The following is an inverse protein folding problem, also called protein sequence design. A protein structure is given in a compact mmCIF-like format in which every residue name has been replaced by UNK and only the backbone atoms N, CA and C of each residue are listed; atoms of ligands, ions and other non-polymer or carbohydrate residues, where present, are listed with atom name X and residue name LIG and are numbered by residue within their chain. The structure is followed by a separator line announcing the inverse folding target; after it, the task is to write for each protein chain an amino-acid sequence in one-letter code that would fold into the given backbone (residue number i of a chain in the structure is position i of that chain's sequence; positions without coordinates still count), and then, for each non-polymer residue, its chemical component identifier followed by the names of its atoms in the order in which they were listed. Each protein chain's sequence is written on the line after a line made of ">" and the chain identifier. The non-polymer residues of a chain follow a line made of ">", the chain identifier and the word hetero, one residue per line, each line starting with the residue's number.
data_IF_776526147526
#
_entry.id   IF_776526147526
#
_cell.length_a   1.000
_cell.length_b   1.000
_cell.length_c   1.000
_cell.angle_alpha   90.00
_cell.angle_beta   90.00
_cell.angle_gamma   90.00
#
_symmetry.space_group_name_H-M   'P 1'
#
loop_
_entity.id
_entity.type
_entity.pdbx_description
1 polymer ?
#
# COMPACT_ATOMS: atom_id res chain seq x y z
N UNK A 1 10.66 -20.37 51.79
CA UNK A 1 10.83 -19.75 50.00
C UNK A 1 9.20 -19.17 49.17
N UNK A 2 9.00 -18.72 49.70
CA UNK A 2 7.68 -17.99 48.71
C UNK A 2 7.96 -17.21 47.45
N UNK A 3 9.02 -15.86 47.81
CA UNK A 3 9.20 -14.66 47.14
C UNK A 3 9.66 -15.45 45.21
N UNK A 4 10.10 -16.59 45.61
CA UNK A 4 11.01 -17.01 44.14
C UNK A 4 9.79 -17.68 43.12
N UNK A 5 8.60 -18.23 43.89
CA UNK A 5 6.98 -18.35 42.92
C UNK A 5 6.27 -17.42 42.61
N UNK A 6 6.33 -16.46 43.15
CA UNK A 6 6.29 -15.01 42.60
C UNK A 6 6.29 -14.38 41.92
N UNK A 7 7.40 -14.29 42.12
CA UNK A 7 8.61 -13.96 41.19
C UNK A 7 8.34 -14.52 39.52
N UNK A 8 8.60 -16.22 39.94
CA UNK A 8 8.78 -16.96 38.37
C UNK A 8 7.06 -16.92 37.42
N UNK A 9 6.26 -16.75 38.30
CA UNK A 9 4.55 -16.06 37.94
C UNK A 9 4.86 -15.13 37.22
N UNK A 10 5.47 -13.98 37.52
CA UNK A 10 5.10 -13.01 36.76
C UNK A 10 5.88 -13.07 35.42
N UNK A 11 7.30 -13.30 35.32
CA UNK A 11 8.04 -13.78 34.40
C UNK A 11 7.15 -14.63 32.96
N UNK A 12 6.38 -15.55 33.90
CA UNK A 12 5.84 -16.56 33.10
C UNK A 12 4.40 -15.77 32.39
N UNK A 13 3.60 -14.85 33.15
CA UNK A 13 2.77 -13.83 32.54
C UNK A 13 3.06 -12.41 31.67
N UNK A 14 4.03 -12.22 31.79
CA UNK A 14 5.29 -11.42 30.27
C UNK A 14 5.70 -12.89 29.32
N UNK A 15 5.66 -13.39 29.10
CA UNK A 15 5.93 -14.20 28.16
C UNK A 15 4.59 -14.42 27.29
N UNK A 16 3.51 -14.37 28.30
CA UNK A 16 2.07 -15.01 27.24
C UNK A 16 1.74 -13.43 26.77
N UNK A 17 2.27 -12.55 26.77
CA UNK A 17 2.23 -11.11 25.94
C UNK A 17 2.35 -11.88 24.37
N UNK A 18 1.72 -12.54 24.45
CA UNK A 18 1.38 -12.78 22.38
C UNK A 18 1.41 -11.49 21.78
N UNK A 19 2.18 -11.53 20.29
CA UNK A 19 1.71 -10.28 19.99
C UNK A 19 0.60 -10.68 18.80
N UNK A 20 -0.43 -9.61 19.67
CA UNK A 20 -1.52 -9.49 18.71
C UNK A 20 -1.33 -8.38 17.55
N UNK A 21 -1.35 -9.41 16.46
CA UNK A 21 -0.76 -8.88 15.19
C UNK A 21 -2.36 -8.37 14.61
N UNK A 22 -2.34 -7.51 13.91
CA UNK A 22 -3.34 -7.00 13.33
C UNK A 22 -3.45 -7.65 11.82
N UNK A 23 -4.33 -8.13 11.48
CA UNK A 23 -4.49 -8.32 9.73
C UNK A 23 -4.35 -7.37 8.55
N UNK A 24 -3.23 -6.85 8.23
CA UNK A 24 -3.24 -6.09 6.91
C UNK A 24 -3.56 -6.33 5.99
N UNK A 25 -4.48 -5.13 5.72
CA UNK A 25 -5.88 -5.20 4.69
C UNK A 25 -5.57 -4.04 4.34
N UNK A 26 -5.94 -3.34 3.06
CA UNK A 26 -6.38 -2.06 2.42
C UNK A 26 -8.02 -1.98 3.60
N UNK A 27 -8.23 -0.80 3.87
CA UNK A 27 -9.18 -0.28 4.56
C UNK A 27 -10.28 1.05 3.49
N UNK A 28 -9.78 0.98 2.83
CA UNK A 28 -10.39 2.13 2.00
C UNK A 28 -9.42 2.58 0.67
N UNK A 29 -9.62 2.36 -0.59
CA UNK A 29 -9.50 2.35 -1.97
C UNK A 29 -10.65 3.40 -2.39
N UNK A 30 -9.97 4.69 -2.59
CA UNK A 30 -10.70 5.68 -3.89
C UNK A 30 -9.94 6.19 -4.75
N UNK A 31 -10.39 5.92 -5.97
CA UNK A 31 -9.46 6.68 -7.20
C UNK A 31 -10.61 7.60 -7.57
N UNK A 32 -10.37 8.77 -7.63
CA UNK A 32 -10.50 9.88 -8.68
C UNK A 32 -10.37 9.75 -9.79
N UNK A 33 -10.89 10.05 -10.66
CA UNK A 33 -10.31 9.62 -11.88
C UNK A 33 -11.34 10.93 -13.19
N UNK A 34 -9.85 12.03 -13.89
CA UNK A 34 -10.77 12.83 -14.73
C UNK A 34 -10.15 12.67 -15.82
N UNK A 35 -11.16 12.62 -16.89
CA UNK A 35 -11.01 12.51 -18.45
C UNK A 35 -10.92 14.59 -18.74
N UNK A 36 -10.02 14.80 -19.14
CA UNK A 36 -9.75 16.02 -20.34
C UNK A 36 -10.31 16.09 -21.13
N UNK A 37 -10.34 17.51 -21.91
CA UNK A 37 -10.78 17.46 -23.08
C UNK A 37 -10.14 17.14 -24.35
N UNK A 38 -8.49 17.46 -23.83
CA UNK A 38 -7.86 17.07 -24.90
C UNK A 38 -7.63 15.03 -24.75
N UNK A 39 -8.04 14.62 -24.24
CA UNK A 39 -7.89 12.96 -24.11
C UNK A 39 -7.12 12.36 -22.72
N UNK A 40 -6.42 13.56 -22.43
CA UNK A 40 -5.52 13.27 -21.37
C UNK A 40 -6.66 13.00 -19.88
N UNK A 41 -5.68 11.51 -18.97
CA UNK A 41 -6.26 11.11 -17.81
C UNK A 41 -5.75 11.49 -16.81
N UNK A 42 -6.45 12.11 -15.55
CA UNK A 42 -5.84 12.27 -14.43
C UNK A 42 -6.21 11.21 -13.34
N UNK A 43 -5.22 10.95 -12.86
CA UNK A 43 -6.21 9.72 -11.78
C UNK A 43 -5.45 10.06 -10.29
N UNK A 44 -5.95 10.05 -9.38
CA UNK A 44 -5.64 10.27 -7.52
C UNK A 44 -6.11 9.04 -7.00
N UNK A 45 -5.47 8.64 -6.46
CA UNK A 45 -6.03 7.72 -5.34
C UNK A 45 -5.93 7.85 -4.15
N UNK A 46 -6.72 7.57 -3.32
CA UNK A 46 -6.18 7.69 -1.46
C UNK A 46 -6.59 5.93 -1.65
N UNK A 47 -5.60 5.53 -0.57
CA UNK A 47 -5.68 4.48 0.02
C UNK A 47 -5.57 4.84 1.37
N UNK A 48 -6.33 4.14 2.42
CA UNK A 48 -6.29 3.66 3.52
C UNK A 48 -5.82 2.40 4.03
N UNK A 49 -4.54 1.91 4.46
CA UNK A 49 -4.21 0.85 4.65
C UNK A 49 -3.61 0.23 6.18
N UNK A 50 -3.84 -0.82 6.42
CA UNK A 50 -3.55 -1.25 8.15
C UNK A 50 -2.30 -1.81 7.65
N UNK A 51 -1.20 -1.61 7.56
CA UNK A 51 0.36 -2.38 7.88
C UNK A 51 0.87 -2.67 9.03
N UNK A 52 1.06 -3.69 9.48
CA UNK A 52 1.58 -4.33 10.69
C UNK A 52 3.53 -4.56 10.13
N UNK A 53 3.96 -4.70 8.90
CA UNK A 53 5.17 -4.95 7.98
C UNK A 53 5.26 -6.06 8.05
N UNK A 54 4.20 -7.15 8.37
CA UNK A 54 4.28 -8.80 7.94
C UNK A 54 4.44 -8.90 6.64
N UNK A 55 3.18 -8.98 5.72
CA UNK A 55 3.27 -9.08 4.25
C UNK A 55 3.44 -7.84 3.18
N UNK A 56 3.10 -6.72 3.98
CA UNK A 56 3.40 -5.15 3.32
C UNK A 56 4.65 -4.62 3.46
N UNK A 57 5.34 -5.26 3.21
CA UNK A 57 7.23 -4.69 3.76
C UNK A 57 7.78 -4.06 2.71
N UNK A 58 7.34 -3.43 2.10
CA UNK A 58 7.90 -2.49 0.61
C UNK A 58 7.08 -1.80 -0.29
N UNK A 59 6.18 -1.69 0.38
CA UNK A 59 4.32 -0.17 0.06
C UNK A 59 3.63 -1.14 -0.13
N UNK A 60 2.84 0.31 -1.90
CA UNK A 60 2.03 -0.59 -2.17
C UNK A 60 2.61 -0.23 -3.74
N UNK A 61 1.64 -1.82 -4.76
CA UNK A 61 2.25 -1.67 -5.86
C UNK A 61 1.21 -1.37 -6.69
N UNK A 62 1.09 -0.66 -7.58
CA UNK A 62 0.47 -0.06 -8.87
C UNK A 62 0.37 -0.84 -9.94
N UNK A 63 -0.33 -0.78 -11.04
CA UNK A 63 -0.04 -1.50 -12.41
C UNK A 63 -1.16 -0.19 -12.80
N UNK A 64 -0.27 0.35 -13.69
CA UNK A 64 -0.93 1.54 -14.91
C UNK A 64 -0.83 1.12 -16.12
N UNK A 65 -2.17 0.67 -16.49
CA UNK A 65 -1.87 -0.37 -18.35
C UNK A 65 -1.26 0.91 -19.35
N UNK A 66 -0.30 0.79 -19.53
CA UNK A 66 -0.04 2.15 -20.78
C UNK A 66 -0.04 1.28 -22.27
N UNK A 67 -0.26 0.29 -22.57
CA UNK A 67 -0.48 -0.61 -23.93
C UNK A 67 -1.89 -1.05 -23.67
N UNK A 68 -2.42 -0.43 -25.50
CA UNK A 68 -4.20 -0.79 -25.34
C UNK A 68 -3.84 -1.19 -26.73
N UNK A 69 -5.18 -2.33 -27.04
CA UNK A 69 -5.15 -2.17 -28.40
C UNK A 69 -6.59 -1.88 -28.46
N UNK A 70 -6.47 -1.13 -30.05
CA UNK A 70 -7.97 -0.38 -30.36
C UNK A 70 -8.98 -2.00 -31.00
N UNK A 71 -9.84 -1.27 -31.53
CA UNK A 71 -10.91 -2.06 -32.42
C UNK A 71 -10.40 -3.28 -33.74
N UNK A 72 -9.46 -2.28 -34.22
CA UNK A 72 -9.26 -3.31 -35.71
C UNK A 72 -7.49 -3.60 -35.24
N UNK A 73 -7.12 -4.09 -33.83
CA UNK A 73 -5.81 -5.05 -33.57
C UNK A 73 -4.58 -4.09 -33.35
N UNK A 74 -4.90 -2.46 -33.43
CA UNK A 74 -3.52 -1.73 -33.54
C UNK A 74 -3.05 -2.05 -31.94
N UNK A 75 -1.72 -2.27 -31.78
CA UNK A 75 -1.35 -1.67 -30.59
C UNK A 75 -1.22 -0.33 -30.47
N UNK A 76 -1.50 0.59 -28.95
CA UNK A 76 -0.93 2.01 -28.73
C UNK A 76 -0.82 2.14 -27.39
N UNK A 77 0.77 2.21 -27.60
CA UNK A 77 1.63 2.90 -25.97
C UNK A 77 1.10 4.26 -25.76
N UNK A 78 0.95 4.57 -24.53
CA UNK A 78 0.66 6.12 -23.77
C UNK A 78 1.71 6.06 -23.09
N UNK A 79 1.87 7.41 -22.93
CA UNK A 79 2.97 8.27 -22.37
C UNK A 79 2.17 7.86 -20.79
N UNK A 80 2.93 7.97 -19.84
CA UNK A 80 2.70 7.46 -18.04
C UNK A 80 3.50 8.51 -17.44
N UNK A 81 3.12 9.17 -16.10
CA UNK A 81 4.15 9.88 -15.51
C UNK A 81 3.22 9.88 -13.94
N UNK A 82 4.45 9.66 -13.20
CA UNK A 82 3.80 9.87 -12.06
C UNK A 82 3.80 11.08 -11.23
N UNK A 83 2.48 12.16 -10.91
CA UNK A 83 3.02 13.49 -10.69
C UNK A 83 3.08 13.75 -9.02
N UNK A 84 2.87 12.82 -8.00
CA UNK A 84 3.30 12.88 -7.05
C UNK A 84 2.56 11.86 -5.93
N UNK A 85 3.63 11.52 -5.15
CA UNK A 85 3.14 10.26 -4.29
C UNK A 85 3.36 10.75 -2.57
N UNK A 86 2.24 10.65 -2.17
CA UNK A 86 2.29 11.00 -0.55
C UNK A 86 2.21 9.94 0.13
N UNK A 87 2.49 9.99 1.46
CA UNK A 87 2.08 8.98 2.79
C UNK A 87 1.48 9.83 3.99
N UNK A 88 0.49 10.10 4.50
CA UNK A 88 0.11 10.61 5.35
C UNK A 88 -0.11 12.59 4.81
N UNK A 89 0.08 13.02 3.89
CA UNK A 89 -0.03 14.17 3.36
C UNK A 89 1.62 14.68 3.23
N UNK A 90 2.87 13.23 3.46
CA UNK A 90 3.85 13.98 3.31
C UNK A 90 4.49 13.86 1.84
N UNK A 91 5.32 14.14 1.26
CA UNK A 91 6.30 13.06 0.14
C UNK A 91 6.67 11.84 0.87
N UNK A 92 7.05 10.71 -0.31
CA UNK A 92 7.01 9.65 -0.11
C UNK A 92 8.06 9.17 -1.13
N UNK A 93 9.25 8.25 -1.20
CA UNK A 93 9.74 7.82 -1.93
C UNK A 93 9.06 6.85 -3.27
N UNK A 94 9.15 6.81 -4.23
CA UNK A 94 8.35 5.74 -5.08
C UNK A 94 9.38 4.90 -5.92
N UNK A 95 9.73 4.46 -6.67
CA UNK A 95 10.46 3.51 -8.00
C UNK A 95 9.51 3.10 -9.21
N UNK A 96 9.62 2.72 -10.47
CA UNK A 96 8.78 2.58 -11.37
C UNK A 96 9.74 1.64 -12.00
N UNK A 97 9.21 0.24 -12.41
CA UNK A 97 9.27 -0.57 -13.26
C UNK A 97 8.73 -1.26 -14.45
N UNK A 98 9.55 -1.27 -15.88
CA UNK A 98 8.95 -1.75 -16.55
C UNK A 98 8.32 -0.18 -17.85
N UNK A 99 8.30 1.01 -16.92
CA UNK A 99 8.29 1.95 -17.94
C UNK A 99 9.01 1.97 -19.26
#
# INVERSE_FOLDING_TARGET
>A
MPGFIRHFSCILLLLFFHQLHAVESILNFHSNIQVNVDGTIDVTETITVRAEQDRIRRGIYRDFPTTYEDRFGNRHRVDFEVVSVLRDGSRENYFTQGM
#
